data_IF_263627645918
#
_entry.id   IF_263627645918
#
_cell.length_a   1.000
_cell.length_b   1.000
_cell.length_c   1.000
_cell.angle_alpha   90.00
_cell.angle_beta   90.00
_cell.angle_gamma   90.00
#
_symmetry.space_group_name_H-M   'P 1'
#
loop_
_entity.id
_entity.type
_entity.pdbx_description
1 polymer ?
#
# COMPACT_ATOMS: atom_id res chain seq x y z
N UNK A 1 -3.17 29.20 -5.93
CA UNK A 1 -4.11 28.66 -5.28
C UNK A 1 -4.96 27.32 -5.61
N UNK A 2 -5.60 28.01 -6.92
CA UNK A 2 -6.38 26.56 -6.87
C UNK A 2 -5.82 25.36 -8.05
N UNK A 3 -4.78 25.69 -8.94
CA UNK A 3 -4.24 24.97 -9.21
C UNK A 3 -3.13 23.93 -8.53
N UNK A 4 -2.89 24.10 -7.35
CA UNK A 4 -2.39 23.40 -6.49
C UNK A 4 -3.53 22.34 -5.59
N UNK A 5 -4.77 23.30 -5.14
CA UNK A 5 -5.69 22.30 -4.62
C UNK A 5 -6.16 21.44 -5.69
N UNK A 6 -6.17 21.83 -7.46
CA UNK A 6 -6.71 20.53 -8.38
C UNK A 6 -5.56 19.31 -7.73
N UNK A 7 -3.99 19.78 -7.77
CA UNK A 7 -2.87 19.08 -8.13
C UNK A 7 -3.13 18.30 -6.98
N UNK A 8 -3.60 18.61 -5.49
CA UNK A 8 -3.85 17.76 -4.93
C UNK A 8 -4.93 16.27 -4.41
N UNK A 9 -5.96 17.13 -5.17
CA UNK A 9 -7.15 16.40 -5.38
C UNK A 9 -7.15 15.04 -6.42
N UNK A 10 -6.28 15.37 -7.87
CA UNK A 10 -5.46 14.40 -8.50
C UNK A 10 -5.06 13.52 -8.10
N UNK A 11 -3.60 14.16 -7.00
CA UNK A 11 -2.80 12.51 -6.35
C UNK A 11 -3.71 11.77 -5.34
N UNK A 12 -4.64 12.59 -4.31
CA UNK A 12 -5.57 11.56 -3.93
C UNK A 12 -6.28 10.62 -4.83
N UNK A 13 -6.75 11.31 -5.81
CA UNK A 13 -7.74 10.04 -6.55
C UNK A 13 -7.09 9.19 -7.66
N UNK A 14 -5.91 9.16 -7.79
CA UNK A 14 -4.91 8.20 -8.66
C UNK A 14 -4.94 7.15 -7.54
N UNK A 15 -4.13 7.92 -6.31
CA UNK A 15 -4.05 6.62 -4.85
C UNK A 15 -4.97 5.85 -4.99
N UNK A 16 -6.07 6.42 -4.64
CA UNK A 16 -7.25 5.51 -4.39
C UNK A 16 -7.93 4.95 -5.85
N UNK A 17 -7.74 4.94 -6.68
CA UNK A 17 -7.74 4.14 -7.96
C UNK A 17 -6.83 3.13 -7.87
N UNK A 18 -5.59 3.67 -7.51
CA UNK A 18 -4.52 2.43 -7.27
C UNK A 18 -4.80 1.35 -6.30
N UNK A 19 -5.60 1.68 -5.31
CA UNK A 19 -5.99 0.90 -4.04
C UNK A 19 -6.74 0.02 -4.54
N UNK A 20 -8.11 0.58 -5.55
CA UNK A 20 -8.96 -0.24 -6.01
C UNK A 20 -8.73 -1.29 -7.03
N UNK A 21 -7.33 -0.81 -8.12
CA UNK A 21 -6.86 -2.07 -8.52
C UNK A 21 -6.17 -2.96 -8.01
N UNK A 22 -5.38 -2.09 -6.74
CA UNK A 22 -4.66 -3.62 -6.00
C UNK A 22 -5.93 -4.42 -5.28
N UNK A 23 -6.97 -4.01 -4.99
CA UNK A 23 -7.94 -4.98 -4.53
C UNK A 23 -8.75 -5.85 -5.14
N UNK A 24 -9.34 -5.27 -6.86
CA UNK A 24 -9.71 -6.06 -7.49
C UNK A 24 -8.43 -7.42 -7.55
N UNK A 25 -6.81 -6.91 -7.74
CA UNK A 25 -6.27 -7.72 -8.25
C UNK A 25 -5.99 -8.69 -6.97
N UNK A 26 -5.85 -8.33 -6.40
CA UNK A 26 -5.51 -9.27 -4.67
C UNK A 26 -6.45 -10.07 -4.27
N UNK A 27 -8.21 -9.97 -4.76
CA UNK A 27 -9.57 -10.93 -4.32
C UNK A 27 -9.05 -12.37 -5.05
N UNK A 28 -8.64 -11.60 -6.33
CA UNK A 28 -8.61 -12.75 -7.31
C UNK A 28 -7.51 -13.62 -7.02
N UNK A 29 -6.34 -13.55 -6.46
CA UNK A 29 -5.02 -13.64 -6.43
C UNK A 29 -4.56 -14.48 -5.31
N UNK A 30 -4.45 -15.75 -6.24
CA UNK A 30 -3.69 -17.20 -4.97
C UNK A 30 -3.30 -16.70 -4.04
N UNK A 31 -3.69 -16.59 -3.03
CA UNK A 31 -2.24 -16.46 -1.22
C UNK A 31 -1.51 -16.64 -1.19
N UNK A 32 -0.90 -17.53 -1.82
CA UNK A 32 0.90 -18.44 -1.85
C UNK A 32 1.33 -17.74 -3.43
N UNK A 33 0.72 -17.12 -4.07
CA UNK A 33 1.63 -16.28 -5.32
C UNK A 33 2.75 -15.73 -4.77
N UNK A 34 3.74 -16.61 -5.22
CA UNK A 34 4.89 -15.76 -4.96
C UNK A 34 5.54 -14.80 -5.98
N UNK A 35 6.40 -13.69 -5.62
CA UNK A 35 7.08 -13.16 -6.31
C UNK A 35 8.57 -13.82 -6.85
N UNK A 36 8.85 -14.46 -5.66
CA UNK A 36 10.15 -15.01 -5.67
C UNK A 36 10.70 -14.32 -3.85
N UNK A 37 10.30 -12.80 -3.33
CA UNK A 37 10.99 -12.12 -2.01
C UNK A 37 9.28 -12.71 -1.15
N UNK A 38 7.98 -12.23 -1.69
CA UNK A 38 6.94 -12.28 -0.77
C UNK A 38 5.70 -12.75 -1.63
N UNK A 39 4.65 -13.68 -0.75
CA UNK A 39 3.59 -13.82 -1.28
C UNK A 39 2.47 -12.78 -1.22
N UNK A 40 1.77 -13.02 -2.14
CA UNK A 40 0.43 -12.13 -2.13
C UNK A 40 0.08 -11.84 -0.99
N UNK A 41 -0.42 -12.95 -0.03
CA UNK A 41 -0.47 -12.59 1.27
C UNK A 41 0.16 -11.72 2.08
N UNK A 42 1.61 -12.16 2.26
CA UNK A 42 2.11 -10.85 2.92
C UNK A 42 2.74 -9.07 2.20
N UNK A 43 2.54 -9.37 1.07
CA UNK A 43 2.03 -8.31 0.16
C UNK A 43 0.79 -7.38 0.62
N UNK A 44 -0.26 -7.80 0.62
CA UNK A 44 -1.33 -7.16 0.68
C UNK A 44 -1.30 -6.57 2.37
N UNK A 45 -0.60 -7.94 3.14
CA UNK A 45 -0.66 -7.75 4.72
C UNK A 45 0.22 -6.23 4.86
N UNK A 46 1.31 -6.09 4.27
CA UNK A 46 2.31 -4.88 4.45
C UNK A 46 1.81 -3.51 4.03
N UNK A 47 0.78 -3.98 2.64
CA UNK A 47 0.66 -2.46 2.22
C UNK A 47 -0.68 -2.09 3.53
N UNK A 48 -1.31 -3.26 3.70
CA UNK A 48 -2.74 -2.38 4.64
C UNK A 48 -1.97 -2.11 6.23
N UNK A 49 -0.69 -2.83 6.79
CA UNK A 49 -0.06 -2.11 7.64
C UNK A 49 0.23 -0.65 7.52
N UNK A 50 1.05 -0.27 6.54
CA UNK A 50 1.53 0.86 5.97
C UNK A 50 0.40 1.83 5.79
N UNK A 51 -0.62 1.44 5.24
CA UNK A 51 -1.67 2.22 5.04
C UNK A 51 -2.41 3.06 6.21
N UNK A 52 -2.49 2.08 7.74
CA UNK A 52 -2.85 1.91 8.80
C UNK A 52 -1.68 2.93 9.56
N UNK A 53 -0.27 2.90 9.14
CA UNK A 53 0.38 4.15 9.66
C UNK A 53 0.49 4.98 9.21
N UNK A 54 -0.15 5.79 7.66
CA UNK A 54 0.16 6.72 7.09
C UNK A 54 -0.86 7.41 7.86
N UNK A 55 -1.97 6.69 8.36
CA UNK A 55 -3.48 7.38 8.44
C UNK A 55 -3.14 7.68 9.73
N UNK A 56 -2.24 7.35 10.94
CA UNK A 56 -2.15 7.56 12.40
C UNK A 56 -1.37 8.56 12.27
N UNK A 57 -0.38 8.75 11.14
CA UNK A 57 0.67 9.51 10.91
C UNK A 57 -0.07 11.31 10.16
N UNK A 58 -1.02 11.35 9.90
CA UNK A 58 -1.63 11.99 8.89
C UNK A 58 -2.78 12.60 10.02
N UNK A 59 -3.15 11.88 10.79
CA UNK A 59 -3.91 12.19 11.88
C UNK A 59 -3.04 13.26 12.88
N UNK A 60 -2.01 12.50 13.42
CA UNK A 60 -1.20 13.24 14.20
C UNK A 60 -0.59 14.49 13.95
N UNK A 61 -0.68 14.66 12.33
CA UNK A 61 0.04 15.91 11.65
C UNK A 61 -1.40 17.14 11.97
N UNK A 62 -2.22 16.46 11.44
CA UNK A 62 -3.76 17.34 11.79
C UNK A 62 -4.06 17.84 13.12
N UNK A 63 -3.78 16.77 14.28
CA UNK A 63 -3.95 17.45 15.85
C UNK A 63 -2.72 18.28 16.12
N UNK A 64 -2.20 18.55 15.38
CA UNK A 64 -0.18 19.33 16.03
C UNK A 64 0.44 18.33 16.37
N UNK A 65 0.37 17.15 16.26
CA UNK A 65 1.01 16.17 17.06
C UNK A 65 2.60 15.72 16.86
N UNK A 66 3.22 15.32 17.49
CA UNK A 66 4.12 14.20 17.10
C UNK A 66 3.55 12.79 16.13
N UNK A 67 3.85 12.77 15.45
CA UNK A 67 3.61 11.18 15.20
C UNK A 67 4.30 9.86 15.42
N UNK A 68 3.93 9.17 16.19
CA UNK A 68 4.23 7.58 17.03
C UNK A 68 5.08 6.64 15.58
N UNK A 69 6.17 6.83 15.44
CA UNK A 69 6.82 6.19 14.59
C UNK A 69 7.53 5.12 14.83
N UNK A 70 7.19 3.48 14.01
CA UNK A 70 7.51 2.24 14.10
C UNK A 70 9.24 2.55 13.94
N UNK A 71 9.47 1.74 15.13
CA UNK A 71 11.12 1.40 14.78
C UNK A 71 11.59 0.05 14.35
N UNK A 72 12.82 -0.01 13.71
CA UNK A 72 13.23 -1.10 13.01
C UNK A 72 13.14 -1.25 11.78
N UNK A 73 13.87 -2.25 11.07
CA UNK A 73 13.97 -2.07 9.53
C UNK A 73 12.54 -2.32 8.84
N UNK A 74 12.57 -2.17 7.38
CA UNK A 74 11.26 -2.29 6.52
C UNK A 74 11.40 -3.61 6.88
N UNK A 75 12.21 -4.62 6.65
CA UNK A 75 12.12 -5.80 6.56
C UNK A 75 11.20 -6.92 8.14
N UNK A 76 11.78 -6.28 8.62
CA UNK A 76 11.22 -6.73 10.29
C UNK A 76 10.01 -6.36 10.44
N UNK A 77 9.52 -4.55 10.29
CA UNK A 77 8.41 -4.66 10.05
C UNK A 77 7.18 -5.19 9.20
N UNK A 78 7.48 -5.22 7.73
CA UNK A 78 6.82 -6.11 7.06
C UNK A 78 6.59 -7.39 7.65
N UNK A 79 7.54 -8.10 7.94
CA UNK A 79 7.41 -9.61 8.83
C UNK A 79 6.72 -9.39 9.73
N UNK A 80 6.54 -8.46 10.37
CA UNK A 80 5.18 -8.35 11.43
C UNK A 80 4.13 -8.14 11.10
N UNK A 81 3.92 -7.23 10.11
CA UNK A 81 3.06 -6.79 9.49
C UNK A 81 1.61 -8.21 8.78
N UNK A 82 2.17 -9.25 8.99
CA UNK A 82 2.04 -10.75 8.56
C UNK A 82 1.12 -11.08 9.45
N UNK A 83 2.09 -11.14 10.71
CA UNK A 83 1.65 -11.78 11.83
C UNK A 83 0.43 -11.01 12.43
N UNK A 84 0.38 -9.30 12.14
CA UNK A 84 -0.42 -8.60 12.88
C UNK A 84 -1.48 -8.83 12.20
N UNK A 85 -2.09 -9.36 11.22
CA UNK A 85 -3.32 -9.48 10.66
C UNK A 85 -3.51 -11.23 10.45
N UNK A 86 -2.83 -12.43 11.52
CA UNK A 86 -3.65 -13.62 11.49
C UNK A 86 -4.50 -13.87 11.32
N UNK A 87 -5.24 -14.83 10.94
CA UNK A 87 -6.57 -14.47 11.16
C UNK A 87 -7.73 -14.05 9.92
N UNK A 88 -7.06 -12.82 9.86
CA UNK A 88 -7.82 -12.53 8.49
C UNK A 88 -7.84 -12.98 7.13
N UNK A 89 -8.93 -13.16 6.31
CA UNK A 89 -8.72 -13.66 4.86
C UNK A 89 -8.29 -12.23 3.96
N UNK A 90 -7.68 -12.51 2.49
CA UNK A 90 -7.96 -11.34 1.75
C UNK A 90 -8.53 -10.58 1.46
N UNK A 91 -10.21 -10.79 1.20
CA UNK A 91 -11.20 -10.30 1.77
C UNK A 91 -11.42 -9.57 2.47
N UNK A 92 -10.80 -9.59 3.72
CA UNK A 92 -11.02 -9.14 4.74
C UNK A 92 -9.72 -8.22 4.71
N UNK A 93 -8.38 -8.19 4.36
CA UNK A 93 -7.43 -7.14 4.13
C UNK A 93 -7.56 -6.13 3.01
N UNK A 94 -8.03 -6.26 2.24
CA UNK A 94 -8.45 -5.52 1.06
C UNK A 94 -9.52 -5.16 1.60
N UNK A 95 -10.88 -5.25 2.21
CA UNK A 95 -11.56 -4.32 2.64
C UNK A 95 -11.22 -3.19 4.01
N UNK A 96 -9.84 -3.86 5.03
CA UNK A 96 -9.15 -2.91 5.57
C UNK A 96 -8.32 -2.06 4.98
N UNK A 97 -8.00 -2.45 3.84
CA UNK A 97 -7.08 -1.49 2.82
C UNK A 97 -7.55 -0.45 2.37
N UNK A 98 -9.04 -0.63 1.86
CA UNK A 98 -10.23 0.58 1.31
C UNK A 98 -10.17 1.23 2.53
N UNK A 99 -10.74 1.28 3.68
CA UNK A 99 -11.18 1.69 4.64
C UNK A 99 -9.70 2.50 5.06
N UNK A 100 -8.44 2.02 5.55
CA UNK A 100 -7.43 3.50 5.60
C UNK A 100 -7.03 4.29 4.65
N UNK A 101 -7.59 3.43 3.13
CA UNK A 101 -6.89 4.36 1.96
C UNK A 101 -8.87 5.43 2.36
N UNK A 102 -9.69 5.27 2.29
CA UNK A 102 -10.85 6.32 2.91
C UNK A 102 -10.44 7.42 3.97
N UNK A 103 -9.92 7.08 5.17
CA UNK A 103 -9.49 7.77 6.34
C UNK A 103 -8.12 8.53 6.07
N UNK A 104 -7.36 8.27 5.23
CA UNK A 104 -6.46 8.84 5.15
C UNK A 104 -6.35 10.01 3.91
N UNK A 105 -7.45 9.79 2.91
CA UNK A 105 -8.05 10.65 2.24
C UNK A 105 -8.40 11.77 3.22
N UNK A 106 -9.61 11.32 4.10
CA UNK A 106 -10.40 12.45 4.43
C UNK A 106 -9.13 12.91 5.78
N UNK A 107 -8.06 12.61 6.46
CA UNK A 107 -6.99 12.84 7.35
C UNK A 107 -6.32 14.39 6.25
N UNK A 108 -6.23 13.89 5.17
CA UNK A 108 -5.17 14.86 4.01
C UNK A 108 -6.20 16.19 4.09
N UNK A 109 -7.33 15.76 3.92
CA UNK A 109 -8.54 16.79 3.32
C UNK A 109 -8.54 17.61 4.65
N UNK A 110 -8.40 17.49 5.86
CA UNK A 110 -8.05 18.13 6.80
C UNK A 110 -6.83 18.54 7.13
N UNK A 111 -5.91 18.48 6.35
CA UNK A 111 -4.62 18.91 6.87
C UNK A 111 -4.32 20.42 6.42
N UNK A 112 -3.74 21.67 6.96
CA UNK A 112 -3.75 22.43 6.68
C UNK A 112 -2.31 22.79 5.95
N UNK A 113 -1.30 22.16 5.91
CA UNK A 113 -0.03 22.09 5.27
C UNK A 113 0.31 20.76 4.35
N UNK A 114 0.71 20.83 3.73
CA UNK A 114 1.10 19.59 2.67
C UNK A 114 2.41 19.47 2.00
N UNK A 115 2.96 20.71 2.63
CA UNK A 115 4.64 20.85 2.64
C UNK A 115 5.07 20.58 3.85
N UNK A 116 4.34 20.07 4.73
CA UNK A 116 5.10 19.54 5.84
C UNK A 116 5.78 18.20 5.76
N UNK A 117 7.20 18.21 6.11
CA UNK A 117 8.21 17.13 6.12
C UNK A 117 7.82 16.42 7.28
N UNK A 118 7.41 14.84 7.08
CA UNK A 118 7.76 13.92 8.25
C UNK A 118 7.92 12.64 7.40
N UNK A 119 8.65 11.80 8.42
CA UNK A 119 9.08 10.28 7.95
C UNK A 119 8.41 9.61 8.03
N UNK A 120 8.30 8.40 7.62
CA UNK A 120 6.88 6.69 7.86
C UNK A 120 7.23 6.02 9.06
N UNK A 121 9.15 6.20 9.29
CA UNK A 121 9.22 5.66 10.37
C UNK A 121 10.58 5.97 11.18
N UNK A 122 10.76 5.69 12.28
CA UNK A 122 12.17 6.40 12.90
C UNK A 122 13.41 6.13 12.01
N UNK A 123 14.45 7.12 11.98
CA UNK A 123 15.51 7.05 11.02
C UNK A 123 14.84 6.90 9.53
N UNK A 124 13.72 7.29 9.15
CA UNK A 124 13.18 7.38 7.89
C UNK A 124 13.09 8.74 7.04
N UNK A 125 13.52 9.04 5.61
CA UNK A 125 13.52 10.19 4.83
C UNK A 125 12.17 10.46 4.52
N UNK A 126 12.40 12.18 5.47
CA UNK A 126 11.52 12.79 5.19
C UNK A 126 10.80 13.11 4.02
N UNK A 127 9.64 13.35 3.70
CA UNK A 127 9.05 13.74 2.57
C UNK A 127 7.92 14.28 2.36
N UNK A 128 7.10 15.39 1.94
CA UNK A 128 6.26 15.74 2.28
C UNK A 128 4.84 14.86 1.38
N UNK A 129 4.05 15.19 1.54
CA UNK A 129 2.63 14.82 1.24
C UNK A 129 2.35 14.71 -0.34
N UNK A 130 3.16 15.80 -0.93
CA UNK A 130 3.17 15.66 -2.64
C UNK A 130 4.16 14.46 -2.89
N UNK A 131 5.12 15.14 -2.40
CA UNK A 131 6.19 13.40 -2.97
C UNK A 131 5.45 12.13 -2.46
N UNK A 132 5.07 11.99 -0.96
CA UNK A 132 4.84 11.06 -0.43
C UNK A 132 3.47 10.17 -1.08
N UNK A 133 2.40 10.80 -1.58
CA UNK A 133 1.57 10.09 -2.42
C UNK A 133 1.72 8.97 -3.78
N UNK A 134 2.65 9.58 -4.41
CA UNK A 134 2.92 9.05 -5.97
C UNK A 134 4.42 7.66 -5.46
N UNK A 135 4.85 7.85 -4.21
CA UNK A 135 5.90 7.20 -3.94
C UNK A 135 4.72 5.92 -3.53
N UNK A 136 3.66 6.38 -2.29
CA UNK A 136 3.12 5.05 -1.88
C UNK A 136 2.03 4.28 -3.22
N UNK A 137 1.32 4.94 -3.94
CA UNK A 137 0.76 4.66 -5.51
C UNK A 137 2.25 3.66 -6.25
N UNK A 138 3.17 4.07 -6.03
CA UNK A 138 4.00 3.48 -7.28
C UNK A 138 4.92 2.28 -6.67
N UNK A 139 4.45 2.17 -5.69
CA UNK A 139 5.39 1.08 -4.26
C UNK A 139 3.59 0.10 -4.90
N UNK A 140 2.87 0.42 -4.66
CA UNK A 140 1.52 0.05 -4.72
C UNK A 140 1.71 -1.15 -6.12
N UNK A 141 1.83 -0.53 -7.00
CA UNK A 141 1.65 -0.93 -8.59
C UNK A 141 3.04 -1.56 -8.76
N UNK A 142 4.28 -1.48 -8.22
CA UNK A 142 5.17 -2.18 -8.26
C UNK A 142 5.47 -3.26 -7.53
N UNK A 143 4.46 -3.89 -6.77
CA UNK A 143 4.07 -5.08 -6.17
C UNK A 143 3.24 -6.11 -6.86
N UNK A 144 1.89 -5.31 -7.71
CA UNK A 144 1.33 -6.14 -8.59
C UNK A 144 1.65 -6.29 -9.35
N UNK A 145 2.32 -5.35 -10.29
CA UNK A 145 3.65 -5.96 -11.43
C UNK A 145 4.22 -6.64 -11.38
N UNK A 146 5.22 -6.98 -9.76
CA UNK A 146 5.90 -8.37 -9.58
C UNK A 146 5.37 -9.70 -9.67
N UNK A 147 3.79 -9.37 -8.86
CA UNK A 147 2.98 -10.36 -8.90
C UNK A 147 2.73 -11.04 -9.92
N UNK A 148 2.19 -10.42 -10.85
CA UNK A 148 1.13 -10.89 -12.50
C UNK A 148 2.45 -10.83 -13.26
N UNK A 149 3.72 -10.23 -13.05
CA UNK A 149 5.12 -11.18 -13.44
C UNK A 149 5.48 -12.69 -12.82
N UNK A 150 5.17 -12.94 -11.90
CA UNK A 150 4.94 -14.73 -11.41
C UNK A 150 4.09 -15.37 -11.64
N UNK A 151 2.60 -15.42 -11.39
CA UNK A 151 1.72 -15.56 -12.36
C UNK A 151 1.90 -16.48 -13.44
N UNK A 152 2.32 -15.31 -14.94
CA UNK A 152 2.76 -15.40 -15.86
C UNK A 152 4.11 -16.89 -16.44
N UNK A 153 4.79 -16.59 -15.26
CA UNK A 153 6.07 -17.17 -15.14
C UNK A 153 5.10 -18.85 -15.24
N UNK A 154 4.38 -18.74 -13.90
CA UNK A 154 4.21 -20.08 -13.35
C UNK A 154 3.50 -20.46 -14.79
N UNK A 155 2.46 -20.07 -15.36
CA UNK A 155 1.59 -20.25 -16.44
C UNK A 155 2.55 -20.88 -17.97
N UNK A 156 3.85 -19.80 -18.16
CA UNK A 156 4.70 -20.18 -19.23
C UNK A 156 5.04 -21.98 -18.90
N UNK A 157 5.19 -22.28 -17.72
CA UNK A 157 5.88 -23.42 -17.12
C UNK A 157 4.34 -24.98 -17.50
N UNK A 158 3.30 -24.51 -16.90
CA UNK A 158 2.45 -25.34 -16.92
C UNK A 158 2.17 -25.32 -18.73
N UNK A 159 2.10 -24.47 -19.73
CA UNK A 159 1.48 -24.70 -20.75
C UNK A 159 3.05 -25.82 -21.88
N UNK A 160 4.26 -24.70 -21.57
CA UNK A 160 5.07 -26.34 -21.77
C UNK A 160 5.61 -27.35 -21.59
N UNK A 161 5.07 -28.02 -20.77
CA UNK A 161 4.80 -29.22 -20.21
C UNK A 161 3.56 -30.10 -20.50
N UNK A 162 2.65 -28.93 -20.67
CA UNK A 162 0.95 -29.69 -20.79
C UNK A 162 0.71 -28.72 -22.18
N UNK A 163 0.94 -29.53 -23.43
CA UNK A 163 0.27 -28.16 -24.51
C UNK A 163 -0.83 -28.49 -25.06
N UNK A 164 -1.54 -29.44 -24.45
CA UNK A 164 -3.02 -30.21 -24.95
C UNK A 164 -3.73 -29.87 -23.84
N UNK A 165 -4.20 -28.82 -23.13
CA UNK A 165 -5.25 -28.73 -22.04
C UNK A 165 -5.47 -27.23 -21.86
N UNK A 166 -5.18 -26.49 -23.23
CA UNK A 166 -6.00 -24.92 -23.00
C UNK A 166 -6.42 -25.02 -24.43
#
# INVERSE_FOLDING_TARGET
>A
MPQQKNQRQLALRELTNTVNEAVAFFIETEESLSDGYQSAREVLSHLVFWHREYVAIAQALVDGCKPELKKGTYAELNAGATCAFEGKTMKELARLFVQYQKRLEEALQCLPDWEVMYPVKYGGRLKCVAERLPAIESHIRNHIRKLQRAERRGEDWVRAYYPEET
#
